data_IF_447591524866
#
_entry.id   IF_447591524866
#
_cell.length_a   1.000
_cell.length_b   1.000
_cell.length_c   1.000
_cell.angle_alpha   90.00
_cell.angle_beta   90.00
_cell.angle_gamma   90.00
#
_symmetry.space_group_name_H-M   'P 1'
#
loop_
_entity.id
_entity.type
_entity.pdbx_description
1 polymer ?
#
# COMPACT_ATOMS: atom_id res chain seq x y z
N UNK A 1 28.55 44.01 36.71
CA UNK A 1 28.73 42.76 36.18
C UNK A 1 27.98 43.55 34.77
N UNK A 2 29.10 43.44 34.05
CA UNK A 2 29.36 43.23 32.74
C UNK A 2 28.30 42.90 32.12
N UNK A 3 27.98 43.51 30.70
CA UNK A 3 26.64 43.21 30.44
C UNK A 3 26.90 42.12 29.33
N UNK A 4 28.72 42.10 28.90
CA UNK A 4 29.15 41.65 27.72
C UNK A 4 29.73 40.06 28.70
N UNK A 5 29.56 40.10 30.17
CA UNK A 5 29.80 38.64 30.70
C UNK A 5 28.62 38.10 30.64
N UNK A 6 27.45 39.04 31.31
CA UNK A 6 26.17 37.98 31.21
C UNK A 6 25.51 37.10 29.83
N UNK A 7 26.20 38.12 28.68
CA UNK A 7 25.80 37.51 27.03
C UNK A 7 26.84 36.63 27.10
N UNK A 8 28.00 36.38 27.38
CA UNK A 8 29.12 34.79 27.14
C UNK A 8 28.79 34.07 27.73
N UNK A 9 28.33 34.02 29.19
CA UNK A 9 27.88 33.73 30.05
C UNK A 9 26.45 32.80 29.43
N UNK A 10 25.42 33.42 28.94
CA UNK A 10 24.27 33.07 28.72
C UNK A 10 24.50 31.98 27.52
N UNK A 11 25.42 32.30 26.45
CA UNK A 11 25.97 31.98 25.24
C UNK A 11 26.50 30.75 25.57
N UNK A 12 27.65 30.34 26.82
CA UNK A 12 28.13 29.37 27.31
C UNK A 12 27.11 28.27 27.45
N UNK A 13 25.85 28.61 28.18
CA UNK A 13 24.98 28.16 29.02
C UNK A 13 24.04 27.77 28.10
N UNK A 14 23.57 28.20 26.98
CA UNK A 14 22.75 28.10 25.73
C UNK A 14 23.07 27.02 24.86
N UNK A 15 24.27 26.57 24.71
CA UNK A 15 24.87 25.80 24.02
C UNK A 15 24.92 24.38 24.24
N UNK A 16 24.90 23.75 25.46
CA UNK A 16 24.88 22.46 25.91
C UNK A 16 23.03 22.25 25.97
N UNK A 17 22.54 23.22 26.42
CA UNK A 17 20.91 23.61 26.62
C UNK A 17 20.38 22.69 24.74
N UNK A 18 20.83 23.53 23.93
CA UNK A 18 20.21 23.52 22.34
C UNK A 18 20.91 22.26 22.37
N UNK A 19 21.87 21.34 22.50
CA UNK A 19 22.49 20.15 21.83
C UNK A 19 21.96 19.48 23.00
N UNK A 20 21.31 19.14 23.92
CA UNK A 20 20.67 18.16 24.45
C UNK A 20 19.52 17.80 24.48
N UNK A 21 18.59 19.69 23.97
CA UNK A 21 17.54 19.49 23.44
C UNK A 21 17.16 19.05 21.90
N UNK A 22 18.13 19.17 21.73
CA UNK A 22 18.18 18.58 20.19
C UNK A 22 18.63 16.69 20.08
N UNK A 23 19.24 16.50 20.98
CA UNK A 23 19.37 14.83 20.88
C UNK A 23 18.03 14.44 21.76
N UNK A 24 17.39 14.98 22.65
CA UNK A 24 15.71 14.73 22.79
C UNK A 24 15.00 14.74 22.11
N UNK A 25 14.68 15.64 21.21
CA UNK A 25 13.84 16.03 20.29
C UNK A 25 14.62 14.77 19.05
N UNK A 26 15.33 14.46 18.48
CA UNK A 26 15.98 13.55 17.43
C UNK A 26 15.07 12.59 17.81
N UNK A 27 15.50 12.18 18.82
CA UNK A 27 15.18 10.51 19.27
C UNK A 27 13.25 10.56 19.14
N UNK A 28 12.84 11.39 19.60
CA UNK A 28 11.43 11.53 19.23
C UNK A 28 11.15 11.51 17.78
N UNK A 29 11.56 12.42 17.12
CA UNK A 29 11.57 12.88 15.37
C UNK A 29 11.70 11.37 14.91
N UNK A 30 12.80 10.46 14.94
CA UNK A 30 13.30 9.41 14.47
C UNK A 30 12.29 8.15 14.97
N UNK A 31 11.49 8.25 16.23
CA UNK A 31 10.68 7.34 16.37
C UNK A 31 9.01 7.65 15.20
N UNK A 32 8.53 8.67 15.31
CA UNK A 32 7.55 9.34 14.53
C UNK A 32 7.78 9.21 13.21
N UNK A 33 8.84 9.31 12.49
CA UNK A 33 9.08 8.75 11.19
C UNK A 33 9.18 7.53 11.04
N UNK A 34 9.58 6.63 11.80
CA UNK A 34 9.68 5.08 11.66
C UNK A 34 7.86 4.64 11.63
N UNK A 35 7.22 4.58 12.96
CA UNK A 35 5.84 4.91 13.18
C UNK A 35 4.54 5.30 11.76
N UNK A 36 4.98 6.11 11.68
CA UNK A 36 4.61 7.08 10.16
C UNK A 36 4.69 5.93 8.64
N UNK A 37 6.44 6.05 8.92
CA UNK A 37 6.38 4.71 7.71
C UNK A 37 6.27 3.60 7.82
N UNK A 38 5.72 3.27 8.59
CA UNK A 38 5.36 1.84 8.97
C UNK A 38 3.80 1.73 8.57
N UNK A 39 3.11 2.76 9.02
CA UNK A 39 2.04 2.90 8.86
C UNK A 39 1.41 3.11 7.34
N UNK A 40 1.91 4.04 6.44
CA UNK A 40 1.73 4.59 5.25
C UNK A 40 2.46 3.16 4.79
N UNK A 41 3.25 2.33 5.01
CA UNK A 41 3.77 1.10 4.21
C UNK A 41 2.57 -0.15 4.68
N UNK A 42 2.16 -0.22 5.58
CA UNK A 42 1.14 -0.96 5.70
C UNK A 42 -0.38 -0.44 4.62
N UNK A 43 -0.99 0.51 5.18
CA UNK A 43 -2.00 1.43 3.98
C UNK A 43 -1.44 1.10 2.56
N UNK A 44 -0.21 1.21 1.76
CA UNK A 44 -0.13 0.99 0.57
C UNK A 44 -0.21 -0.36 0.83
N UNK A 45 0.51 -1.11 0.84
CA UNK A 45 0.27 -2.92 0.83
C UNK A 45 -1.34 -3.25 0.95
N UNK A 46 -2.30 -2.55 1.79
CA UNK A 46 -3.58 -2.97 1.78
C UNK A 46 -4.17 -2.71 0.88
N UNK A 47 -3.99 -1.43 0.13
CA UNK A 47 -4.43 -0.83 -1.01
C UNK A 47 -4.38 -1.62 -2.15
N UNK A 48 -2.87 -2.18 -2.49
CA UNK A 48 -2.82 -3.11 -3.59
C UNK A 48 -3.32 -4.42 -3.34
N UNK A 49 -3.18 -4.70 -2.33
CA UNK A 49 -4.31 -6.11 -2.24
C UNK A 49 -5.73 -5.85 -2.69
N UNK A 50 -6.14 -5.36 -2.23
CA UNK A 50 -7.54 -4.66 -2.42
C UNK A 50 -8.06 -4.44 -3.42
N UNK A 51 -6.86 -3.74 -4.44
CA UNK A 51 -7.16 -3.88 -6.02
C UNK A 51 -6.57 -4.38 -6.96
N UNK A 52 -5.60 -5.68 -6.29
CA UNK A 52 -5.46 -7.09 -6.97
C UNK A 52 -6.93 -7.99 -6.64
N UNK A 53 -7.15 -7.76 -5.49
CA UNK A 53 -8.46 -8.38 -5.08
C UNK A 53 -9.73 -8.38 -6.28
N UNK A 54 -10.03 -7.24 -6.28
CA UNK A 54 -11.23 -6.72 -7.11
C UNK A 54 -10.79 -6.95 -8.61
N UNK A 55 -9.25 -6.75 -9.30
CA UNK A 55 -9.24 -6.84 -10.82
C UNK A 55 -9.70 -8.64 -10.51
N UNK A 56 -8.68 -9.54 -9.54
CA UNK A 56 -8.91 -11.35 -9.86
C UNK A 56 -10.40 -11.24 -10.19
N UNK A 57 -11.44 -10.90 -9.23
CA UNK A 57 -12.55 -10.97 -9.07
C UNK A 57 -13.37 -10.63 -10.31
N UNK A 58 -13.24 -9.49 -10.98
CA UNK A 58 -13.22 -9.01 -12.48
C UNK A 58 -12.37 -10.21 -13.33
N UNK A 59 -11.59 -10.69 -13.38
CA UNK A 59 -11.42 -11.47 -14.46
C UNK A 59 -11.90 -13.13 -14.15
N UNK A 60 -12.02 -13.16 -12.65
CA UNK A 60 -12.65 -14.59 -12.68
C UNK A 60 -14.06 -14.81 -13.35
N UNK A 61 -14.80 -13.60 -13.16
CA UNK A 61 -16.05 -13.41 -13.41
C UNK A 61 -16.25 -13.42 -14.79
N UNK A 62 -14.93 -12.67 -15.73
CA UNK A 62 -15.08 -12.27 -17.36
C UNK A 62 -14.74 -14.04 -17.52
N UNK A 63 -14.08 -14.70 -17.08
CA UNK A 63 -13.64 -16.12 -17.69
C UNK A 63 -14.89 -17.05 -17.19
N UNK A 64 -15.29 -16.99 -16.19
CA UNK A 64 -16.83 -17.81 -15.66
C UNK A 64 -17.88 -17.25 -17.03
N UNK A 65 -17.52 -16.33 -17.45
CA UNK A 65 -19.00 -15.70 -18.36
C UNK A 65 -18.64 -16.31 -19.96
N UNK A 66 -17.09 -16.57 -20.20
CA UNK A 66 -16.80 -16.85 -21.52
C UNK A 66 -16.78 -18.64 -21.10
N UNK A 67 -16.62 -18.96 -20.11
CA UNK A 67 -17.09 -20.73 -20.33
C UNK A 67 -18.00 -20.99 -20.31
N UNK A 68 -18.52 -20.16 -19.94
CA UNK A 68 -20.15 -20.61 -20.19
C UNK A 68 -20.91 -20.18 -21.22
N UNK A 69 -20.29 -19.15 -21.85
CA UNK A 69 -20.53 -19.07 -23.60
C UNK A 69 -20.22 -20.01 -24.36
N UNK A 70 -18.88 -20.40 -24.26
CA UNK A 70 -18.17 -21.63 -24.91
C UNK A 70 -18.92 -23.11 -25.03
N UNK A 71 -19.37 -23.30 -23.64
CA UNK A 71 -20.01 -24.67 -22.96
C UNK A 71 -21.52 -24.61 -23.87
N UNK A 72 -22.09 -23.23 -24.10
CA UNK A 72 -23.30 -23.36 -24.89
C UNK A 72 -23.26 -23.33 -26.11
N UNK A 73 -22.38 -22.84 -26.84
CA UNK A 73 -22.01 -22.93 -27.88
C UNK A 73 -21.81 -24.10 -28.81
N UNK A 74 -20.97 -25.28 -27.80
CA UNK A 74 -20.18 -26.44 -27.68
C UNK A 74 -21.80 -27.25 -27.76
N UNK A 75 -22.20 -27.01 -26.42
CA UNK A 75 -24.11 -28.03 -26.70
C UNK A 75 -24.68 -27.78 -28.03
N UNK A 76 -24.82 -26.24 -28.52
CA UNK A 76 -25.39 -25.97 -29.46
C UNK A 76 -25.04 -26.69 -31.09
N UNK A 77 -23.53 -27.09 -30.88
CA UNK A 77 -22.69 -27.90 -32.58
C UNK A 77 -22.90 -28.95 -32.25
N UNK A 78 -23.16 -29.83 -31.05
CA UNK A 78 -23.38 -30.90 -30.43
C UNK A 78 -24.55 -31.61 -31.69
N UNK A 79 -25.28 -30.19 -30.74
CA UNK A 79 -26.95 -30.50 -31.61
C UNK A 79 -26.79 -30.66 -32.74
N UNK A 80 -26.30 -29.16 -33.73
CA UNK A 80 -26.18 -29.16 -34.98
C UNK A 80 -25.54 -30.62 -35.53
N UNK A 81 -24.96 -30.78 -35.12
CA UNK A 81 -24.16 -32.69 -35.89
C UNK A 81 -25.10 -33.75 -35.45
N UNK A 82 -25.46 -33.58 -34.18
CA UNK A 82 -26.60 -34.98 -34.42
C UNK A 82 -27.79 -34.71 -35.24
N UNK A 83 -28.17 -33.42 -35.81
CA UNK A 83 -29.35 -33.21 -36.31
C UNK A 83 -28.80 -33.46 -38.26
N UNK A 84 -27.75 -33.31 -38.57
CA UNK A 84 -27.00 -33.53 -39.45
C UNK A 84 -26.87 -34.90 -39.79
N UNK A 85 -26.91 -35.95 -38.75
CA UNK A 85 -26.47 -37.27 -39.18
C UNK A 85 -25.53 -37.86 -38.32
N UNK A 86 -24.77 -37.06 -37.97
CA UNK A 86 -23.08 -36.82 -37.10
C UNK A 86 -23.57 -37.47 -36.10
N UNK A 87 -22.42 -37.87 -35.76
CA UNK A 87 -22.04 -38.85 -34.21
C UNK A 87 -21.35 -37.72 -33.04
N UNK A 88 -21.62 -36.57 -32.04
CA UNK A 88 -21.09 -35.77 -31.87
C UNK A 88 -19.94 -36.20 -30.93
#
# INVERSE_FOLDING_TARGET
MDAAMLTALGALLASPVAAAAAIYGSRGATRASREGGALTGFSSLTDQLQEERIELRSELAAVRSELAAERAESARLRLLVTQLGGTP
#
